data_IF_116134176818
#
_entry.id   IF_116134176818
#
_cell.length_a   1.000
_cell.length_b   1.000
_cell.length_c   1.000
_cell.angle_alpha   90.00
_cell.angle_beta   90.00
_cell.angle_gamma   90.00
#
_symmetry.space_group_name_H-M   'P 1'
#
loop_
_entity.id
_entity.type
_entity.pdbx_description
1 polymer ?
#
# COMPACT_ATOMS: atom_id res chain seq x y z
N UNK A 1 5.33 75.49 -26.86
CA UNK A 1 5.28 75.62 -25.48
C UNK A 1 4.01 74.10 -24.92
N UNK A 2 4.52 73.35 -25.31
CA UNK A 2 3.58 72.04 -24.74
C UNK A 2 4.36 71.23 -24.56
N UNK A 3 4.40 70.37 -23.37
CA UNK A 3 5.37 69.70 -22.50
C UNK A 3 5.22 68.46 -22.91
N UNK A 4 5.70 67.39 -23.24
CA UNK A 4 5.22 65.92 -23.42
C UNK A 4 5.91 64.96 -22.15
N UNK A 5 4.58 64.57 -21.27
CA UNK A 5 5.11 63.51 -20.41
C UNK A 5 5.30 62.26 -20.39
N UNK A 6 6.79 62.11 -20.91
CA UNK A 6 6.93 60.29 -21.30
C UNK A 6 6.70 59.29 -19.49
N UNK A 7 5.69 58.48 -19.93
CA UNK A 7 5.15 57.62 -19.24
C UNK A 7 6.00 56.05 -19.38
N UNK A 8 6.94 56.26 -17.97
CA UNK A 8 7.72 54.92 -18.02
C UNK A 8 6.66 53.99 -17.29
N UNK A 9 6.80 52.90 -18.68
CA UNK A 9 5.83 51.54 -17.91
C UNK A 9 7.13 50.66 -17.00
N UNK A 10 6.81 50.38 -15.63
CA UNK A 10 7.84 49.55 -14.80
C UNK A 10 7.07 48.03 -14.95
N UNK A 11 7.68 46.97 -15.90
CA UNK A 11 7.34 45.91 -16.26
C UNK A 11 7.55 45.45 -14.62
N UNK A 12 7.12 44.84 -13.48
CA UNK A 12 7.82 44.12 -12.69
C UNK A 12 7.52 42.60 -12.79
N UNK A 13 8.97 41.86 -12.96
CA UNK A 13 8.56 40.69 -13.18
C UNK A 13 9.07 39.80 -11.97
N UNK A 14 7.80 39.00 -11.88
CA UNK A 14 7.19 38.24 -10.62
C UNK A 14 7.93 37.07 -11.03
N UNK A 15 9.11 36.62 -10.93
CA UNK A 15 10.02 35.44 -10.11
C UNK A 15 9.03 34.75 -9.09
N UNK A 16 8.55 34.00 -9.47
CA UNK A 16 7.46 32.77 -9.24
C UNK A 16 8.93 31.76 -8.45
N UNK A 17 8.51 31.34 -7.16
CA UNK A 17 9.51 30.31 -6.69
C UNK A 17 8.54 28.99 -6.50
N UNK A 18 9.09 27.94 -7.38
CA UNK A 18 8.62 27.26 -7.83
C UNK A 18 8.76 26.15 -6.36
N UNK A 19 7.93 26.18 -5.84
CA UNK A 19 8.51 25.42 -4.28
C UNK A 19 8.67 24.07 -4.60
N UNK A 20 9.36 22.91 -4.36
CA UNK A 20 9.79 21.58 -4.31
C UNK A 20 8.90 21.32 -3.48
N UNK A 21 7.96 20.30 -3.88
CA UNK A 21 6.76 20.07 -2.79
C UNK A 21 8.12 18.45 -2.50
N UNK A 22 8.38 18.31 -1.40
CA UNK A 22 9.27 17.03 -0.47
C UNK A 22 7.92 16.53 0.00
N UNK A 23 7.96 15.23 -0.64
CA UNK A 23 6.68 13.73 -0.19
C UNK A 23 7.35 13.95 1.35
N UNK A 24 6.47 14.07 2.03
CA UNK A 24 6.55 13.66 3.23
C UNK A 24 6.70 12.36 3.71
N UNK A 25 7.92 12.07 3.87
CA UNK A 25 8.47 10.62 4.59
C UNK A 25 7.55 10.58 5.54
N UNK A 26 6.75 9.31 6.11
CA UNK A 26 6.18 9.01 7.33
C UNK A 26 7.61 8.96 8.63
N UNK A 27 7.14 9.95 9.32
CA UNK A 27 8.39 10.05 10.42
C UNK A 27 8.88 8.57 11.07
N UNK A 28 7.53 7.95 11.04
CA UNK A 28 7.21 6.31 11.77
C UNK A 28 8.26 5.53 11.27
N UNK A 29 9.11 5.28 9.86
CA UNK A 29 9.35 4.90 9.11
C UNK A 29 10.80 4.60 9.35
N UNK A 30 10.88 3.19 9.85
CA UNK A 30 12.16 2.67 10.56
C UNK A 30 13.17 1.91 10.58
N UNK A 31 12.67 1.05 9.13
CA UNK A 31 13.49 0.30 8.74
C UNK A 31 12.84 0.12 6.54
N UNK A 32 14.03 -0.12 5.90
CA UNK A 32 13.81 -0.57 4.33
C UNK A 32 14.24 -1.72 3.50
N UNK A 33 13.59 -2.86 3.08
CA UNK A 33 14.29 -4.00 3.01
C UNK A 33 14.16 -4.33 1.59
N UNK A 34 14.85 -3.63 0.48
CA UNK A 34 14.03 -3.87 -0.51
C UNK A 34 12.69 -2.88 -1.72
N UNK A 35 11.99 -4.68 -1.29
CA UNK A 35 10.17 -4.03 -2.09
C UNK A 35 9.62 -4.13 -0.55
N UNK A 36 9.93 -3.74 0.44
CA UNK A 36 9.67 -3.67 2.16
C UNK A 36 9.81 -2.45 2.37
N UNK A 37 9.26 -1.89 3.40
CA UNK A 37 9.43 -1.03 4.15
C UNK A 37 8.59 -1.13 5.86
N UNK A 38 9.30 -0.72 6.93
CA UNK A 38 8.80 -1.18 8.41
C UNK A 38 8.77 0.19 8.97
N UNK A 39 7.64 -0.34 9.66
CA UNK A 39 7.07 1.23 10.53
C UNK A 39 7.30 0.95 11.92
N UNK A 40 6.96 1.65 12.80
CA UNK A 40 6.63 1.36 14.20
C UNK A 40 5.57 2.78 14.82
N UNK A 41 4.84 2.13 15.51
CA UNK A 41 3.70 3.37 16.09
C UNK A 41 4.02 3.56 17.94
N UNK A 42 4.22 4.46 18.75
CA UNK A 42 4.37 3.89 19.87
C UNK A 42 3.79 4.12 21.02
N UNK A 43 1.66 4.87 20.76
CA UNK A 43 0.73 4.97 21.46
C UNK A 43 -0.06 4.14 20.72
N UNK A 44 -0.65 3.32 21.08
CA UNK A 44 -0.25 2.26 21.67
C UNK A 44 1.34 1.84 21.05
N UNK A 45 2.19 1.14 21.50
CA UNK A 45 3.18 -0.06 20.35
C UNK A 45 2.24 -0.57 19.23
N UNK A 46 2.83 -0.08 17.91
CA UNK A 46 2.18 -1.13 16.98
C UNK A 46 3.38 -1.12 15.92
N UNK A 47 3.59 -2.11 15.00
CA UNK A 47 4.89 -2.31 13.97
C UNK A 47 3.93 -2.91 12.97
N UNK A 48 4.43 -2.57 11.74
CA UNK A 48 3.92 -2.96 10.15
C UNK A 48 5.32 -2.97 9.54
N UNK A 49 4.67 -3.56 8.34
CA UNK A 49 5.42 -3.99 6.87
C UNK A 49 4.55 -3.38 6.45
N UNK A 50 5.06 -2.82 5.24
CA UNK A 50 4.22 -2.73 3.75
C UNK A 50 4.98 -2.82 2.97
N UNK A 51 4.16 -3.10 1.35
CA UNK A 51 4.55 -2.96 0.33
C UNK A 51 3.88 -2.44 -0.70
N UNK A 52 4.25 -1.82 -2.44
CA UNK A 52 3.42 -1.48 -3.28
C UNK A 52 3.44 -2.35 -4.16
N UNK A 53 2.45 -2.44 -4.96
CA UNK A 53 2.80 -3.66 -5.94
C UNK A 53 3.94 -3.28 -7.07
N UNK A 54 4.08 -3.91 -7.29
CA UNK A 54 4.99 -3.45 -9.19
C UNK A 54 4.63 -3.80 -10.42
N UNK A 55 3.15 -4.35 -10.54
CA UNK A 55 2.62 -4.56 -11.35
C UNK A 55 0.95 -4.53 -10.99
N UNK A 56 0.26 -3.61 -12.22
CA UNK A 56 -0.83 -3.43 -11.76
C UNK A 56 -2.03 -3.38 -13.19
N UNK A 57 -3.05 -4.92 -13.07
CA UNK A 57 -3.73 -4.93 -14.41
C UNK A 57 -5.04 -4.86 -14.06
N UNK A 58 -5.89 -3.80 -14.63
CA UNK A 58 -7.33 -4.00 -14.59
C UNK A 58 -7.82 -4.04 -15.42
N UNK A 59 -9.14 -4.68 -15.36
CA UNK A 59 -9.76 -5.82 -16.53
C UNK A 59 -11.57 -5.22 -16.25
N UNK A 60 -12.10 -5.40 -17.77
CA UNK A 60 -13.97 -4.71 -17.16
C UNK A 60 -13.92 -6.06 -18.62
N UNK A 61 -15.17 -6.69 -18.51
CA UNK A 61 -15.64 -7.83 -19.75
C UNK A 61 -14.48 -8.10 -20.57
N UNK A 62 -13.75 -8.48 -20.07
CA UNK A 62 -12.35 -9.20 -20.23
C UNK A 62 -11.57 -8.56 -20.83
N UNK A 63 -11.66 -7.02 -21.24
CA UNK A 63 -10.79 -5.73 -21.77
C UNK A 63 -10.01 -5.12 -21.04
N UNK A 64 -8.28 -4.52 -20.81
CA UNK A 64 -8.28 -3.82 -20.30
C UNK A 64 -8.54 -2.93 -20.31
N UNK A 65 -8.80 -1.72 -19.26
CA UNK A 65 -8.99 -0.92 -18.55
C UNK A 65 -8.11 0.00 -17.77
N UNK A 66 -8.35 1.43 -18.67
CA UNK A 66 -7.40 2.15 -16.85
C UNK A 66 -8.72 2.81 -15.97
N UNK A 67 -8.34 2.48 -14.96
CA UNK A 67 -8.75 3.05 -13.67
C UNK A 67 -8.02 3.98 -12.90
N UNK A 68 -9.20 4.95 -12.12
CA UNK A 68 -8.35 5.61 -11.26
C UNK A 68 -8.61 5.04 -9.90
N UNK A 69 -7.47 4.48 -8.89
CA UNK A 69 -7.36 4.03 -7.74
C UNK A 69 -6.60 4.73 -6.98
N UNK A 70 -7.29 4.56 -5.37
CA UNK A 70 -6.25 5.05 -4.43
C UNK A 70 -4.80 4.07 -4.47
N UNK A 71 -4.67 4.11 -3.00
CA UNK A 71 -3.52 3.57 -2.36
C UNK A 71 -3.79 2.23 -2.64
N UNK A 72 -2.62 1.43 -2.96
CA UNK A 72 -2.56 -0.17 -3.13
C UNK A 72 -1.75 -0.75 -2.39
N UNK A 73 -1.93 -1.36 -1.47
CA UNK A 73 -0.68 -1.86 -0.37
C UNK A 73 -1.01 -2.73 0.10
N UNK A 74 -0.10 -3.58 0.71
CA UNK A 74 0.11 -5.16 1.07
C UNK A 74 0.96 -4.88 2.84
N UNK A 75 0.02 -5.11 3.66
CA UNK A 75 0.34 -5.37 5.35
C UNK A 75 0.69 -6.11 5.88
N UNK A 76 1.56 -6.07 6.54
CA UNK A 76 1.38 -7.49 7.72
C UNK A 76 1.59 -6.29 9.54
N UNK A 77 0.91 -6.76 10.21
CA UNK A 77 0.77 -5.76 10.87
C UNK A 77 0.82 -6.79 12.90
N UNK A 78 1.67 -6.29 13.57
CA UNK A 78 1.86 -6.45 14.90
C UNK A 78 1.31 -5.43 16.03
N UNK A 79 0.71 -5.84 16.71
CA UNK A 79 0.09 -4.84 17.63
C UNK A 79 -0.40 -5.85 18.80
N UNK A 80 0.55 -5.52 20.03
CA UNK A 80 0.44 -6.87 21.40
C UNK A 80 -0.75 -6.44 22.00
N UNK A 81 -1.22 -4.70 21.89
CA UNK A 81 -2.02 -4.79 23.17
C UNK A 81 -3.46 -5.20 22.32
N UNK A 82 -3.53 -5.51 20.86
CA UNK A 82 -4.73 -6.11 20.70
C UNK A 82 -4.57 -7.82 20.58
N UNK A 83 -3.41 -8.30 20.63
CA UNK A 83 -2.98 -9.66 20.17
C UNK A 83 -2.75 -10.06 19.26
N UNK A 84 -2.29 -8.91 18.03
CA UNK A 84 -2.75 -9.12 16.58
C UNK A 84 -0.91 -9.37 16.48
N UNK A 85 -0.51 -10.29 16.12
CA UNK A 85 0.75 -11.24 15.92
C UNK A 85 1.68 -11.38 14.49
N UNK A 86 1.16 -10.55 13.58
CA UNK A 86 0.83 -10.90 12.29
C UNK A 86 -0.22 -10.77 11.53
N UNK A 87 -1.14 -9.95 11.43
CA UNK A 87 -1.91 -9.64 10.63
C UNK A 87 -2.08 -9.41 9.04
N UNK A 88 -2.07 -10.12 8.16
CA UNK A 88 -1.95 -9.77 6.93
C UNK A 88 -3.66 -8.90 6.72
N UNK A 89 -3.14 -7.62 5.77
CA UNK A 89 -4.18 -6.82 5.26
C UNK A 89 -3.91 -5.91 3.50
N UNK A 90 -4.52 -6.30 3.02
CA UNK A 90 -4.41 -5.84 1.72
C UNK A 90 -5.72 -4.64 1.45
N UNK A 91 -4.62 -3.47 1.19
CA UNK A 91 -5.66 -2.52 0.80
C UNK A 91 -6.28 -2.43 -0.96
N UNK A 92 -7.00 -2.48 -1.61
CA UNK A 92 -7.26 -2.37 -2.61
C UNK A 92 -7.27 -1.10 -3.46
N UNK A 93 -7.93 0.09 -2.43
CA UNK A 93 -8.14 1.39 -3.94
C UNK A 93 -9.11 1.96 -3.90
N UNK A 94 -9.92 1.24 -3.63
CA UNK A 94 -10.88 1.17 -4.13
C UNK A 94 -12.47 0.40 -3.04
N UNK A 95 -13.34 0.65 -3.64
CA UNK A 95 -14.61 -0.48 -2.44
C UNK A 95 -14.78 -1.86 -3.20
N UNK A 96 -14.77 -2.80 -2.55
CA UNK A 96 -14.22 -4.23 -2.71
C UNK A 96 -16.09 -3.99 -3.49
N UNK A 97 -16.79 -5.82 -4.08
CA UNK A 97 -17.75 -5.42 -4.33
C UNK A 97 -17.85 -6.69 -2.94
N UNK A 98 -19.13 -6.38 -2.50
CA UNK A 98 -20.10 -6.88 -1.35
C UNK A 98 -19.71 -8.33 -1.75
N UNK A 99 -19.87 -9.11 -0.48
CA UNK A 99 -19.87 -11.00 -0.58
C UNK A 99 -18.68 -11.62 -1.47
N UNK A 100 -18.12 -10.50 -2.41
CA UNK A 100 -17.02 -10.90 -2.73
C UNK A 100 -15.69 -11.83 -1.77
N UNK A 101 -14.41 -12.52 -2.32
CA UNK A 101 -13.24 -12.58 -1.57
C UNK A 101 -12.18 -12.24 -2.74
N UNK A 102 -11.28 -11.26 -1.93
CA UNK A 102 -9.87 -11.42 -2.85
C UNK A 102 -8.79 -12.49 -2.73
N UNK A 103 -8.80 -12.74 -3.69
CA UNK A 103 -7.71 -14.37 -4.05
C UNK A 103 -6.35 -14.22 -4.18
N UNK A 104 -5.56 -14.42 -3.38
CA UNK A 104 -3.80 -14.21 -2.75
C UNK A 104 -3.40 -15.45 -3.41
N UNK A 105 -2.36 -15.66 -4.44
CA UNK A 105 -1.78 -16.39 -4.96
C UNK A 105 -0.21 -15.98 -4.63
N UNK A 106 0.39 -17.65 -4.27
CA UNK A 106 1.69 -17.48 -3.99
C UNK A 106 2.02 -18.79 -4.19
N UNK A 107 3.15 -19.05 -4.99
CA UNK A 107 3.92 -20.25 -5.27
C UNK A 107 2.71 -21.23 -5.92
N UNK A 108 1.62 -20.77 -6.46
CA UNK A 108 0.67 -21.83 -7.01
C UNK A 108 -0.25 -22.16 -5.88
N UNK A 109 -0.35 -21.45 -4.61
CA UNK A 109 -1.21 -21.68 -3.47
C UNK A 109 -2.29 -20.66 -3.51
N UNK A 110 -3.37 -20.60 -3.28
CA UNK A 110 -4.92 -20.16 -3.19
C UNK A 110 -4.98 -19.88 -1.76
N UNK A 111 -5.78 -18.45 -1.64
CA UNK A 111 -5.84 -17.90 -0.10
C UNK A 111 -6.83 -17.06 -0.17
N UNK A 112 -7.68 -16.86 0.60
CA UNK A 112 -8.98 -16.29 0.44
C UNK A 112 -8.71 -15.43 1.61
N UNK A 113 -9.07 -14.01 1.51
CA UNK A 113 -9.06 -12.62 2.01
C UNK A 113 -10.82 -12.53 1.69
N UNK A 114 -11.39 -12.19 3.18
CA UNK A 114 -12.56 -11.47 3.14
C UNK A 114 -12.64 -9.98 2.95
N UNK A 115 -13.78 -9.38 2.35
CA UNK A 115 -13.41 -7.79 1.56
C UNK A 115 -14.60 -6.85 3.03
N UNK A 116 -14.11 -5.56 3.67
CA UNK A 116 -14.87 -4.82 4.55
C UNK A 116 -14.34 -3.63 3.62
N UNK A 117 -14.96 -2.73 3.00
CA UNK A 117 -14.95 -1.73 2.12
C UNK A 117 -13.83 -1.61 1.14
N UNK A 118 -12.41 -1.19 1.26
CA UNK A 118 -10.90 -0.78 0.35
C UNK A 118 -10.41 -2.04 1.12
N UNK A 119 -10.68 -2.56 2.14
CA UNK A 119 -9.64 -3.66 2.66
C UNK A 119 -10.20 -5.15 2.76
N UNK A 120 -9.00 -5.89 3.12
CA UNK A 120 -9.33 -7.41 2.79
C UNK A 120 -8.58 -8.12 4.02
N UNK A 121 -8.96 -9.22 4.52
CA UNK A 121 -7.89 -9.83 5.83
C UNK A 121 -8.02 -10.79 5.46
N UNK A 122 -7.57 -12.39 6.18
CA UNK A 122 -7.86 -13.96 6.50
C UNK A 122 -8.87 -14.27 7.15
N UNK A 123 -9.70 -15.24 7.27
CA UNK A 123 -10.60 -15.59 8.12
C UNK A 123 -10.05 -15.37 9.63
N UNK A 124 -9.11 -15.29 10.00
CA UNK A 124 -8.52 -16.06 11.38
C UNK A 124 -7.14 -16.05 11.57
N UNK A 125 -6.34 -15.73 12.72
CA UNK A 125 -4.86 -15.61 13.10
C UNK A 125 -4.08 -17.38 12.20
N UNK A 126 -5.11 -18.01 12.60
CA UNK A 126 -4.28 -19.50 11.87
C UNK A 126 -3.99 -19.42 10.46
N UNK A 127 -5.33 -18.67 9.35
CA UNK A 127 -4.70 -18.20 7.85
C UNK A 127 -3.83 -17.32 7.54
N UNK A 128 -3.94 -15.92 8.51
CA UNK A 128 -2.55 -15.04 8.51
C UNK A 128 -1.36 -15.95 8.83
N UNK A 129 -0.51 -17.01 9.80
CA UNK A 129 0.17 -17.42 9.81
C UNK A 129 0.23 -18.31 8.88
N UNK A 130 -0.61 -18.95 8.02
CA UNK A 130 -0.34 -19.45 6.99
C UNK A 130 -0.11 -19.07 5.63
N UNK A 131 -0.73 -17.90 5.38
CA UNK A 131 -0.45 -16.67 4.54
C UNK A 131 1.07 -16.22 4.72
N UNK A 132 1.48 -15.59 6.04
CA UNK A 132 2.79 -15.47 6.60
C UNK A 132 3.97 -16.23 5.94
N UNK A 133 3.76 -17.84 6.40
CA UNK A 133 4.46 -18.78 6.02
C UNK A 133 5.07 -19.05 4.34
N UNK A 134 3.83 -18.86 3.51
CA UNK A 134 3.97 -19.19 2.01
C UNK A 134 4.88 -17.45 1.33
N UNK A 135 4.45 -16.69 2.46
CA UNK A 135 5.27 -15.43 1.85
C UNK A 135 6.60 -15.06 2.07
N UNK A 136 7.22 -15.64 3.30
CA UNK A 136 8.40 -16.12 3.43
C UNK A 136 9.20 -17.01 2.29
N UNK A 137 8.44 -18.13 2.14
CA UNK A 137 9.08 -18.91 1.11
C UNK A 137 8.84 -18.74 -0.47
N UNK A 138 7.33 -17.92 -0.86
CA UNK A 138 7.63 -17.48 -2.18
C UNK A 138 8.47 -16.33 -2.62
N UNK A 139 8.33 -15.99 -4.14
CA UNK A 139 9.22 -14.75 -4.40
C UNK A 139 7.80 -13.29 -4.95
N UNK A 140 6.87 -14.03 -4.73
CA UNK A 140 5.46 -12.70 -5.22
C UNK A 140 4.77 -13.47 -4.78
N UNK A 141 3.32 -12.42 -4.71
CA UNK A 141 2.22 -12.51 -4.18
C UNK A 141 1.18 -12.00 -5.01
N UNK A 142 0.41 -12.06 -5.52
CA UNK A 142 -0.55 -12.10 -6.43
C UNK A 142 -2.58 -11.88 -6.25
N UNK A 143 -2.58 -10.87 -6.22
CA UNK A 143 -4.00 -10.67 -5.26
C UNK A 143 -4.76 -10.27 -6.47
N UNK A 144 -5.97 -10.86 -6.97
CA UNK A 144 -7.37 -10.68 -7.83
C UNK A 144 -8.06 -10.31 -6.83
N UNK A 145 -8.74 -9.41 -7.10
CA UNK A 145 -10.02 -8.48 -6.70
C UNK A 145 -10.98 -8.37 -7.83
N UNK A 146 -12.46 -7.96 -6.85
CA UNK A 146 -13.40 -7.55 -7.83
C UNK A 146 -13.84 -6.03 -7.41
N UNK A 147 -13.90 -4.79 -7.84
CA UNK A 147 -14.97 -3.90 -7.26
C UNK A 147 -16.16 -3.69 -7.58
N UNK A 148 -16.56 -2.78 -6.52
CA UNK A 148 -17.91 -2.83 -6.59
C UNK A 148 -18.63 -2.48 -7.81
N UNK A 149 -17.87 -1.71 -9.10
CA UNK A 149 -17.77 -0.85 -9.97
C UNK A 149 -17.86 -2.58 -11.39
N UNK A 150 -17.58 -3.53 -11.09
CA UNK A 150 -17.38 -4.78 -11.54
C UNK A 150 -15.64 -4.72 -12.24
N UNK A 151 -14.95 -3.63 -12.15
CA UNK A 151 -13.65 -4.15 -12.26
C UNK A 151 -12.73 -5.10 -11.55
N UNK A 152 -12.51 -6.07 -12.31
CA UNK A 152 -11.62 -6.92 -11.73
C UNK A 152 -9.70 -6.60 -12.42
N UNK A 153 -9.41 -6.72 -10.69
CA UNK A 153 -7.75 -6.56 -10.74
C UNK A 153 -7.00 -7.17 -10.05
N UNK A 154 -5.91 -6.98 -10.75
CA UNK A 154 -4.34 -8.03 -10.28
C UNK A 154 -3.44 -7.74 -9.97
N UNK A 155 -3.10 -7.37 -9.09
CA UNK A 155 -1.68 -6.78 -8.15
C UNK A 155 -0.81 -7.49 -7.65
N UNK A 156 0.11 -7.46 -8.36
CA UNK A 156 1.45 -8.32 -8.06
C UNK A 156 2.49 -7.26 -7.40
N UNK A 157 2.97 -8.51 -6.19
CA UNK A 157 3.53 -7.60 -4.85
C UNK A 157 4.81 -8.45 -4.81
N UNK A 158 6.11 -7.85 -4.88
CA UNK A 158 7.82 -8.54 -4.70
C UNK A 158 7.65 -9.15 -3.12
N UNK A 159 7.89 -10.50 -2.73
CA UNK A 159 8.52 -10.85 -1.51
C UNK A 159 9.80 -10.37 -1.36
N UNK A 160 10.88 -10.05 -2.38
CA UNK A 160 12.36 -9.24 -2.02
C UNK A 160 12.17 -8.73 -0.57
N UNK A 161 13.08 -8.87 0.51
CA UNK A 161 13.05 -8.03 1.67
C UNK A 161 11.54 -8.53 2.49
N UNK A 162 10.81 -9.10 2.06
CA UNK A 162 9.64 -9.40 2.97
C UNK A 162 10.37 -10.13 4.42
N UNK A 163 10.82 -11.65 4.76
CA UNK A 163 11.20 -12.00 5.60
C UNK A 163 12.16 -10.78 6.42
N UNK A 164 12.73 -10.27 6.30
CA UNK A 164 14.21 -9.46 6.62
C UNK A 164 13.09 -8.28 7.80
N UNK A 165 12.44 -7.72 6.60
CA UNK A 165 11.09 -6.31 7.44
C UNK A 165 10.30 -7.29 7.89
N UNK A 166 10.03 -8.89 8.06
CA UNK A 166 9.39 -8.78 9.10
C UNK A 166 9.56 -9.24 10.51
N UNK A 167 11.03 -10.17 10.52
CA UNK A 167 11.75 -10.14 11.71
C UNK A 167 12.35 -8.65 12.36
N UNK A 168 12.30 -7.65 11.55
CA UNK A 168 12.15 -6.53 12.28
C UNK A 168 11.23 -5.97 13.01
N UNK A 169 10.03 -5.84 11.95
CA UNK A 169 8.71 -5.45 12.83
C UNK A 169 8.54 -6.49 14.52
N UNK A 170 8.72 -7.41 14.38
CA UNK A 170 8.58 -8.49 15.37
C UNK A 170 9.45 -7.83 16.66
N UNK A 171 10.69 -8.15 16.33
CA UNK A 171 11.68 -7.45 17.35
C UNK A 171 11.31 -6.59 17.76
N UNK A 172 11.01 -5.23 17.27
CA UNK A 172 10.67 -3.96 17.78
C UNK A 172 8.93 -4.08 18.64
N UNK A 173 8.40 -4.88 18.27
CA UNK A 173 7.08 -5.26 18.97
C UNK A 173 6.96 -5.95 20.09
N UNK A 174 7.79 -7.15 20.28
CA UNK A 174 8.30 -8.03 21.12
C UNK A 174 8.73 -7.21 22.45
N UNK A 175 8.83 -6.29 22.26
CA UNK A 175 9.19 -5.68 23.69
C UNK A 175 8.41 -4.48 24.85
#
# INVERSE_FOLDING_TARGET
MISGMMRAAVVALALGTAGVAVAQDSDNRVAANTDWSVFEGNDPRECWIVSAPKETVNTRDGNVVAVRRGDILLYVFFKPSAGLTGQVVFTGGYPFAGESTVKMEIGGREYDLYVQGENAWPANAEADAQIVAAMRAGSEAVLTARSARGTVTKDSFSLLGFTASLEEAKRRCAG
#
